data_IF_430028613501
#
_entry.id   IF_430028613501
#
_cell.length_a   1.000
_cell.length_b   1.000
_cell.length_c   1.000
_cell.angle_alpha   90.00
_cell.angle_beta   90.00
_cell.angle_gamma   90.00
#
_symmetry.space_group_name_H-M   'P 1'
#
loop_
_entity.id
_entity.type
_entity.pdbx_description
1 polymer ?
#
# COMPACT_ATOMS: atom_id res chain seq x y z
N UNK A 1 -1.32 -108.13 -5.14
CA UNK A 1 0.40 -108.08 -4.35
C UNK A 1 0.75 -106.25 -4.37
N UNK A 2 1.12 -105.90 -3.76
CA UNK A 2 2.08 -104.49 -3.73
C UNK A 2 1.21 -103.53 -4.63
N UNK A 3 0.78 -102.32 -3.29
CA UNK A 3 1.77 -101.26 -3.23
C UNK A 3 1.56 -100.16 -4.38
N UNK A 4 0.51 -99.09 -4.22
CA UNK A 4 0.88 -97.34 -3.46
C UNK A 4 1.35 -96.32 -4.54
N UNK A 5 0.60 -95.20 -4.50
CA UNK A 5 1.32 -94.10 -3.81
C UNK A 5 0.72 -93.28 -5.02
N UNK A 6 0.27 -91.78 -4.09
CA UNK A 6 0.64 -90.22 -4.88
C UNK A 6 -0.18 -90.09 -5.76
N UNK A 7 -0.38 -88.80 -5.90
CA UNK A 7 -1.16 -87.67 -4.98
C UNK A 7 -1.28 -86.60 -6.16
N UNK A 8 -2.04 -85.91 -5.60
CA UNK A 8 -2.93 -84.05 -6.01
C UNK A 8 -2.52 -83.24 -7.68
N UNK A 9 -3.81 -82.72 -6.97
CA UNK A 9 -3.90 -80.89 -7.91
C UNK A 9 -4.69 -81.49 -9.66
N UNK A 10 -5.63 -80.66 -10.30
CA UNK A 10 -5.85 -78.81 -9.76
C UNK A 10 -7.45 -78.79 -10.07
N UNK A 11 -8.30 -77.96 -8.95
CA UNK A 11 -9.71 -77.32 -9.25
C UNK A 11 -9.43 -76.26 -10.24
N UNK A 12 -9.92 -76.08 -11.39
CA UNK A 12 -9.47 -74.86 -11.87
C UNK A 12 -10.97 -73.92 -11.31
N UNK A 13 -11.18 -72.83 -10.54
CA UNK A 13 -12.09 -72.06 -10.00
C UNK A 13 -11.97 -70.87 -11.08
N UNK A 14 -13.24 -71.07 -12.06
CA UNK A 14 -13.65 -69.24 -12.90
C UNK A 14 -13.59 -68.50 -11.90
N UNK A 15 -12.20 -67.60 -11.45
CA UNK A 15 -12.67 -66.44 -10.69
C UNK A 15 -13.21 -65.01 -11.37
N UNK A 16 -14.56 -64.96 -11.72
CA UNK A 16 -14.79 -63.94 -12.62
C UNK A 16 -14.94 -62.64 -11.95
N UNK A 17 -13.69 -61.96 -12.51
CA UNK A 17 -13.42 -60.47 -12.20
C UNK A 17 -14.63 -59.82 -12.71
N UNK A 18 -15.30 -59.12 -11.58
CA UNK A 18 -16.31 -57.83 -11.74
C UNK A 18 -15.53 -56.90 -12.20
N UNK A 19 -15.20 -56.74 -13.09
CA UNK A 19 -14.70 -55.22 -13.64
C UNK A 19 -15.34 -53.80 -13.65
N UNK A 20 -15.32 -52.98 -12.26
CA UNK A 20 -15.71 -52.18 -11.83
C UNK A 20 -15.10 -50.94 -12.66
N UNK A 21 -16.33 -49.95 -13.74
CA UNK A 21 -15.81 -49.48 -14.19
C UNK A 21 -15.56 -47.96 -13.65
N UNK A 22 -15.34 -47.77 -12.70
CA UNK A 22 -14.59 -46.67 -11.92
C UNK A 22 -13.05 -46.54 -11.93
N UNK A 23 -11.89 -47.56 -12.38
CA UNK A 23 -11.04 -47.78 -12.80
C UNK A 23 -10.54 -47.19 -14.16
N UNK A 24 -11.55 -46.94 -15.06
CA UNK A 24 -10.98 -46.10 -16.35
C UNK A 24 -11.06 -44.24 -16.04
N UNK A 25 -11.32 -44.20 -14.93
CA UNK A 25 -11.98 -42.79 -14.86
C UNK A 25 -10.05 -42.05 -14.52
N UNK A 26 -9.33 -42.59 -14.59
CA UNK A 26 -7.81 -42.36 -13.97
C UNK A 26 -6.83 -42.08 -15.06
N UNK A 27 -7.17 -41.74 -16.22
CA UNK A 27 -6.27 -41.02 -16.94
C UNK A 27 -7.07 -40.38 -18.02
N UNK A 28 -7.98 -39.82 -18.22
CA UNK A 28 -8.47 -38.54 -18.59
C UNK A 28 -8.04 -37.46 -18.24
N UNK A 29 -6.96 -36.80 -19.43
CA UNK A 29 -6.16 -35.35 -18.68
C UNK A 29 -7.42 -34.20 -18.06
N UNK A 30 -6.65 -33.94 -17.12
CA UNK A 30 -7.65 -33.06 -16.31
C UNK A 30 -7.70 -31.82 -17.16
N UNK A 31 -8.86 -31.05 -17.47
CA UNK A 31 -9.68 -29.73 -17.85
C UNK A 31 -9.00 -28.81 -17.58
N UNK A 32 -8.64 -27.51 -18.63
CA UNK A 32 -8.01 -26.41 -17.64
C UNK A 32 -8.83 -26.30 -16.90
N UNK A 33 -9.78 -25.77 -16.23
CA UNK A 33 -10.42 -25.31 -14.88
C UNK A 33 -9.96 -26.48 -13.58
N UNK A 34 -10.27 -27.79 -13.79
CA UNK A 34 -9.70 -28.33 -12.90
C UNK A 34 -8.55 -28.25 -12.19
N UNK A 35 -7.57 -28.23 -13.61
CA UNK A 35 -5.64 -27.51 -13.12
C UNK A 35 -5.68 -25.99 -12.69
N UNK A 36 -6.89 -25.23 -12.96
CA UNK A 36 -6.14 -23.97 -11.93
C UNK A 36 -7.44 -24.26 -11.10
N UNK A 37 -8.29 -24.95 -10.68
CA UNK A 37 -8.16 -24.99 -9.62
C UNK A 37 -7.53 -25.61 -8.38
N UNK A 38 -7.07 -26.73 -8.56
CA UNK A 38 -5.93 -27.56 -8.19
C UNK A 38 -4.69 -27.03 -7.84
N UNK A 39 -4.18 -26.23 -8.39
CA UNK A 39 -3.22 -24.57 -8.84
C UNK A 39 -3.28 -24.02 -7.17
N UNK A 40 -4.86 -23.40 -7.59
CA UNK A 40 -5.26 -22.61 -6.31
C UNK A 40 -5.61 -23.20 -4.94
N UNK A 41 -6.04 -24.20 -4.74
CA UNK A 41 -5.41 -25.39 -3.66
C UNK A 41 -4.43 -25.90 -3.15
N UNK A 42 -3.19 -26.06 -3.93
CA UNK A 42 -1.94 -25.78 -3.86
C UNK A 42 -1.12 -24.63 -3.10
N UNK A 43 -1.65 -23.22 -3.54
CA UNK A 43 -1.16 -22.30 -3.14
C UNK A 43 -1.58 -21.84 -1.64
N UNK A 44 -3.03 -21.72 -1.73
CA UNK A 44 -3.59 -21.74 -0.30
C UNK A 44 -3.56 -22.81 0.50
N UNK A 45 -3.10 -24.31 0.37
CA UNK A 45 -2.89 -25.23 1.65
C UNK A 45 -1.15 -24.98 2.08
N UNK A 46 -0.26 -24.67 0.73
CA UNK A 46 0.88 -23.95 1.44
C UNK A 46 1.23 -22.55 2.34
N UNK A 47 -0.21 -21.56 2.05
CA UNK A 47 -0.15 -20.41 3.04
C UNK A 47 -0.55 -21.06 4.37
N UNK A 48 -1.53 -21.71 4.25
CA UNK A 48 -1.64 -22.08 5.14
C UNK A 48 -0.96 -23.04 6.48
N UNK A 49 -0.35 -23.85 5.49
CA UNK A 49 0.75 -24.34 6.20
C UNK A 49 1.81 -23.96 7.13
N UNK A 50 2.22 -22.81 6.18
CA UNK A 50 3.19 -21.72 6.65
C UNK A 50 2.66 -21.10 7.90
N UNK A 51 1.80 -20.50 7.84
CA UNK A 51 0.94 -19.94 9.24
C UNK A 51 1.27 -20.26 10.44
N UNK A 52 0.39 -22.03 10.11
CA UNK A 52 0.52 -22.96 11.04
C UNK A 52 1.88 -23.29 11.61
N UNK A 53 2.41 -23.62 10.89
CA UNK A 53 4.19 -24.04 11.25
C UNK A 53 4.46 -22.35 12.00
N UNK A 54 4.33 -21.39 11.72
CA UNK A 54 4.77 -20.20 12.56
C UNK A 54 4.25 -19.83 14.10
N UNK A 55 2.84 -20.16 13.56
CA UNK A 55 1.94 -20.48 14.86
C UNK A 55 2.71 -21.06 16.22
N UNK A 56 3.05 -22.40 15.37
CA UNK A 56 3.06 -23.38 16.67
C UNK A 56 4.47 -22.75 16.66
N UNK A 57 5.41 -22.38 16.36
CA UNK A 57 6.53 -22.30 16.46
C UNK A 57 6.64 -21.00 17.46
N UNK A 58 5.79 -20.58 17.38
CA UNK A 58 5.74 -18.76 18.08
C UNK A 58 5.40 -19.76 19.41
N UNK A 59 4.09 -20.67 19.66
CA UNK A 59 3.49 -21.10 20.88
C UNK A 59 4.69 -21.99 21.63
N UNK A 60 5.32 -22.64 20.94
CA UNK A 60 6.82 -23.56 21.45
C UNK A 60 7.43 -22.12 22.11
N UNK A 61 7.84 -20.92 21.55
CA UNK A 61 8.48 -19.90 21.82
C UNK A 61 8.05 -18.94 23.18
N UNK A 62 7.02 -19.30 23.11
CA UNK A 62 5.75 -18.69 24.42
C UNK A 62 6.11 -19.24 26.15
N UNK A 63 5.89 -20.84 25.50
CA UNK A 63 5.75 -21.13 26.65
C UNK A 63 7.03 -21.46 27.28
N UNK A 64 8.13 -21.28 25.81
CA UNK A 64 9.90 -21.59 26.59
C UNK A 64 10.08 -19.61 27.05
N UNK A 65 9.70 -19.20 26.65
CA UNK A 65 9.62 -17.44 27.19
C UNK A 65 9.10 -17.62 28.84
N UNK A 66 8.04 -18.08 29.13
CA UNK A 66 7.43 -18.36 30.16
C UNK A 66 8.65 -19.10 30.55
N UNK A 67 9.35 -20.19 30.61
CA UNK A 67 9.93 -20.93 31.28
C UNK A 67 11.33 -19.99 31.34
N UNK A 68 11.61 -18.91 30.51
CA UNK A 68 13.00 -18.57 30.92
C UNK A 68 12.68 -17.08 32.11
N UNK A 69 11.28 -17.04 32.01
CA UNK A 69 10.94 -15.76 33.19
C UNK A 69 11.46 -16.16 34.29
N UNK A 70 10.90 -17.97 34.45
CA UNK A 70 11.23 -18.74 35.91
C UNK A 70 12.56 -19.59 35.75
N UNK A 71 13.93 -18.34 35.77
CA UNK A 71 15.46 -18.70 36.15
C UNK A 71 15.96 -19.54 36.30
N UNK A 72 16.98 -20.17 37.05
CA UNK A 72 17.30 -20.79 38.23
C UNK A 72 16.75 -21.01 39.33
N UNK A 73 16.96 -19.86 39.67
CA UNK A 73 15.63 -19.18 40.99
C UNK A 73 14.51 -19.40 41.00
N UNK A 74 13.59 -19.01 39.60
CA UNK A 74 12.17 -19.26 39.47
C UNK A 74 11.75 -20.52 39.47
N UNK A 75 12.64 -21.59 38.51
CA UNK A 75 12.39 -23.09 39.07
C UNK A 75 12.25 -23.45 40.41
N UNK A 76 13.21 -23.49 41.07
CA UNK A 76 13.19 -23.47 42.30
C UNK A 76 12.19 -23.25 43.21
N UNK A 77 11.80 -21.73 42.98
CA UNK A 77 10.02 -21.11 43.71
C UNK A 77 9.43 -21.68 43.32
N UNK A 78 9.27 -22.33 41.50
CA UNK A 78 8.38 -23.04 41.49
C UNK A 78 7.96 -24.36 42.09
N UNK A 79 9.30 -24.92 41.84
CA UNK A 79 9.71 -26.48 43.16
C UNK A 79 8.52 -25.82 44.27
N UNK A 80 9.35 -25.09 45.06
CA UNK A 80 8.65 -24.88 46.37
C UNK A 80 7.63 -24.58 46.37
N UNK A 81 6.49 -24.02 45.48
CA UNK A 81 5.04 -24.12 45.35
C UNK A 81 4.64 -25.31 45.83
N UNK A 82 3.26 -25.06 46.13
CA UNK A 82 2.65 -26.31 46.69
C UNK A 82 2.32 -27.15 45.80
N UNK A 83 2.31 -28.92 46.09
CA UNK A 83 1.86 -29.47 44.37
C UNK A 83 0.96 -29.46 44.17
N UNK A 84 -0.15 -28.77 44.56
CA UNK A 84 -1.27 -28.60 44.20
C UNK A 84 -1.13 -26.86 42.62
N UNK A 85 -0.45 -26.03 43.55
CA UNK A 85 -0.27 -24.87 42.73
C UNK A 85 0.52 -25.46 41.62
N UNK A 86 1.52 -26.17 41.58
CA UNK A 86 2.35 -26.76 40.20
C UNK A 86 1.04 -27.39 39.07
N UNK A 87 0.66 -28.17 39.69
CA UNK A 87 -0.61 -29.00 39.01
C UNK A 87 -1.53 -28.08 38.36
N UNK A 88 -2.00 -26.82 39.24
CA UNK A 88 -2.61 -25.83 38.17
C UNK A 88 -2.07 -24.79 37.36
N UNK A 89 -1.11 -24.55 37.75
CA UNK A 89 -0.12 -24.34 36.77
C UNK A 89 0.01 -24.82 35.25
N UNK A 90 0.31 -26.07 35.09
CA UNK A 90 0.91 -27.20 34.29
C UNK A 90 -0.73 -27.68 33.71
N UNK A 91 -2.11 -27.45 34.23
CA UNK A 91 -2.84 -27.55 33.93
C UNK A 91 -3.38 -26.39 33.02
N UNK A 92 -3.21 -25.31 33.14
CA UNK A 92 -3.27 -24.25 32.63
C UNK A 92 -2.45 -23.64 31.16
N UNK A 93 -1.34 -23.87 31.55
CA UNK A 93 -0.39 -24.50 30.08
C UNK A 93 -0.99 -25.24 29.16
N UNK A 94 -1.61 -26.53 29.71
CA UNK A 94 -1.44 -27.85 28.96
C UNK A 94 -3.53 -27.07 27.84
N UNK A 95 -4.18 -26.56 28.91
CA UNK A 95 -5.54 -26.12 28.73
C UNK A 95 -5.19 -25.29 27.09
N UNK A 96 -4.15 -23.86 27.73
CA UNK A 96 -3.73 -23.01 26.67
C UNK A 96 -3.50 -23.73 25.33
N UNK A 97 -2.38 -24.74 25.25
CA UNK A 97 -2.41 -25.60 24.01
C UNK A 97 -3.47 -25.88 23.70
N UNK A 98 -4.47 -27.08 24.06
CA UNK A 98 -5.81 -27.50 23.75
C UNK A 98 -6.04 -26.26 23.24
N UNK A 99 -6.54 -25.30 23.64
CA UNK A 99 -7.05 -24.60 22.74
C UNK A 99 -7.20 -23.76 21.62
N UNK A 100 -5.46 -24.12 21.62
CA UNK A 100 -4.83 -23.14 20.35
C UNK A 100 -4.48 -24.13 19.04
N UNK A 101 -4.41 -25.34 19.50
CA UNK A 101 -4.79 -26.79 18.83
C UNK A 101 -6.42 -26.42 17.85
N UNK A 102 -7.04 -26.80 19.24
CA UNK A 102 -8.67 -26.33 18.51
C UNK A 102 -8.74 -24.93 17.60
N UNK A 103 -8.34 -23.72 17.92
CA UNK A 103 -7.92 -22.41 17.04
C UNK A 103 -7.82 -22.76 15.69
N UNK A 104 -5.93 -23.81 15.36
CA UNK A 104 -5.65 -23.99 14.35
C UNK A 104 -6.26 -24.83 13.34
N UNK A 105 -6.99 -25.53 14.40
CA UNK A 105 -8.37 -26.77 13.45
C UNK A 105 -8.91 -25.98 12.76
N UNK A 106 -9.66 -25.19 13.63
CA UNK A 106 -10.97 -24.49 13.46
C UNK A 106 -10.26 -23.25 11.99
N UNK A 107 -9.06 -22.49 12.14
CA UNK A 107 -8.49 -21.73 11.19
C UNK A 107 -7.83 -22.32 9.88
N UNK A 108 -7.93 -23.45 9.74
CA UNK A 108 -7.62 -24.41 8.94
C UNK A 108 -8.65 -24.48 7.85
N UNK A 109 -9.50 -25.23 8.32
CA UNK A 109 -11.08 -25.57 8.00
C UNK A 109 -11.60 -23.98 7.38
N UNK A 110 -11.73 -23.03 8.12
CA UNK A 110 -12.24 -22.30 7.89
C UNK A 110 -11.98 -20.93 7.05
N UNK A 111 -10.04 -20.92 7.43
CA UNK A 111 -9.39 -19.95 6.69
C UNK A 111 -9.09 -20.57 4.83
N UNK A 112 -8.85 -22.03 5.05
CA UNK A 112 -8.95 -22.68 3.53
C UNK A 112 -10.36 -21.77 2.75
N UNK A 113 -11.36 -21.90 2.88
CA UNK A 113 -12.42 -21.50 2.35
C UNK A 113 -12.58 -19.87 2.17
N UNK A 114 -12.07 -19.50 3.31
CA UNK A 114 -11.84 -17.97 3.08
C UNK A 114 -10.87 -17.25 2.31
N UNK A 115 -9.83 -18.05 2.44
CA UNK A 115 -8.54 -17.35 1.54
C UNK A 115 -8.70 -18.07 0.19
N UNK A 116 -9.45 -18.98 -0.44
CA UNK A 116 -9.52 -19.71 -1.59
C UNK A 116 -11.18 -17.94 -2.09
N UNK A 117 -12.09 -17.88 -1.26
CA UNK A 117 -12.99 -16.87 -1.42
C UNK A 117 -12.15 -15.47 -1.38
N UNK A 118 -11.21 -15.09 -1.20
CA UNK A 118 -10.45 -13.56 -1.24
C UNK A 118 -9.32 -13.44 -2.02
N UNK A 119 -8.63 -14.52 -2.56
CA UNK A 119 -7.53 -14.52 -3.30
C UNK A 119 -7.51 -14.74 -4.35
N UNK A 120 -9.01 -15.83 -4.66
CA UNK A 120 -9.73 -16.34 -6.19
C UNK A 120 -11.02 -15.65 -6.46
N UNK A 121 -11.54 -14.57 -6.12
CA UNK A 121 -13.03 -14.19 -6.62
C UNK A 121 -12.70 -13.80 -7.62
N UNK A 122 -13.41 -14.58 -8.66
CA UNK A 122 -13.50 -14.33 -9.90
C UNK A 122 -14.69 -13.07 -9.81
N UNK A 123 -13.59 -12.24 -10.56
CA UNK A 123 -14.37 -10.84 -11.23
C UNK A 123 -14.05 -10.48 -12.61
N UNK A 124 -13.95 -11.50 -13.13
CA UNK A 124 -13.11 -11.37 -14.63
C UNK A 124 -13.76 -11.54 -15.53
N UNK A 125 -14.87 -11.38 -16.09
CA UNK A 125 -15.46 -11.72 -17.17
C UNK A 125 -15.62 -10.27 -18.05
N UNK A 126 -16.42 -8.98 -16.98
CA UNK A 126 -16.56 -7.94 -18.20
C UNK A 126 -14.72 -7.02 -18.13
N UNK A 127 -14.11 -7.63 -17.44
CA UNK A 127 -12.84 -6.42 -17.26
C UNK A 127 -11.55 -6.88 -18.33
N UNK A 128 -11.44 -8.32 -18.42
CA UNK A 128 -10.63 -8.70 -19.33
C UNK A 128 -10.77 -7.93 -20.33
N UNK A 129 -11.42 -7.40 -21.31
CA UNK A 129 -11.28 -6.90 -23.03
C UNK A 129 -11.21 -5.69 -22.51
N UNK A 130 -10.86 -5.02 -21.59
CA UNK A 130 -10.55 -3.56 -21.43
C UNK A 130 -8.81 -3.26 -21.65
N UNK A 131 -8.37 -2.57 -22.72
CA UNK A 131 -6.76 -2.54 -22.99
C UNK A 131 -5.81 -2.01 -21.81
N UNK A 132 -6.98 -1.46 -20.92
CA UNK A 132 -6.20 -0.68 -19.75
C UNK A 132 -5.93 -2.21 -18.95
N UNK A 133 -6.54 -3.82 -19.42
CA UNK A 133 -6.40 -4.25 -18.26
C UNK A 133 -4.68 -4.77 -18.02
N UNK A 134 -4.16 -5.25 -19.45
CA UNK A 134 -2.61 -5.38 -19.41
C UNK A 134 -1.32 -5.13 -19.11
N UNK A 135 -1.70 -3.58 -19.26
CA UNK A 135 -0.49 -2.26 -18.32
C UNK A 135 -0.77 -2.45 -16.94
N UNK A 136 -1.73 -2.41 -16.53
CA UNK A 136 -2.33 -2.38 -15.00
C UNK A 136 -1.80 -3.62 -14.17
N UNK A 137 -1.64 -4.88 -14.87
CA UNK A 137 -1.40 -6.44 -14.77
C UNK A 137 0.25 -6.20 -14.53
N UNK A 138 0.77 -5.38 -15.89
CA UNK A 138 1.94 -5.49 -15.63
C UNK A 138 2.85 -5.03 -14.49
N UNK A 139 1.96 -3.39 -14.56
CA UNK A 139 2.35 -2.38 -13.62
C UNK A 139 2.15 -3.24 -12.35
N UNK A 140 1.20 -3.67 -11.87
CA UNK A 140 0.97 -4.41 -10.18
C UNK A 140 1.99 -5.65 -10.00
N UNK A 141 2.12 -6.01 -11.38
CA UNK A 141 3.50 -7.09 -11.10
C UNK A 141 4.81 -7.04 -10.59
N UNK A 142 5.24 -5.33 -11.52
CA UNK A 142 6.36 -5.00 -11.80
C UNK A 142 6.68 -4.18 -10.24
N UNK A 143 5.53 -3.64 -9.80
CA UNK A 143 5.57 -2.61 -8.30
C UNK A 143 6.13 -3.84 -6.89
N UNK A 144 5.12 -5.22 -7.12
CA UNK A 144 4.84 -6.71 -6.27
C UNK A 144 6.60 -6.72 -6.28
N UNK A 145 7.03 -6.70 -7.64
CA UNK A 145 8.71 -7.95 -8.01
C UNK A 145 9.52 -6.71 -6.70
N UNK A 146 9.16 -5.04 -7.22
CA UNK A 146 10.27 -4.03 -6.71
C UNK A 146 10.14 -4.00 -4.84
N UNK A 147 8.66 -4.25 -4.57
CA UNK A 147 8.46 -4.75 -2.92
C UNK A 147 8.93 -6.05 -2.46
N UNK A 148 9.58 -6.78 -3.12
CA UNK A 148 9.51 -7.87 -3.05
C UNK A 148 11.00 -7.97 -2.94
N UNK A 149 11.78 -7.59 -3.60
CA UNK A 149 13.34 -6.85 -4.07
C UNK A 149 13.78 -6.20 -3.03
N UNK A 150 13.08 -4.98 -2.34
CA UNK A 150 12.96 -4.48 -1.27
C UNK A 150 13.04 -5.23 0.05
N UNK A 151 12.30 -6.39 -0.01
CA UNK A 151 12.23 -7.09 1.32
C UNK A 151 13.22 -8.19 1.17
N UNK A 152 13.46 -8.87 0.03
CA UNK A 152 14.65 -9.77 0.11
C UNK A 152 16.34 -9.14 0.05
N UNK A 153 16.10 -7.47 -0.56
CA UNK A 153 17.51 -7.12 -0.24
C UNK A 153 17.71 -7.05 1.46
N UNK A 154 16.56 -6.34 2.15
CA UNK A 154 16.90 -5.95 3.65
C UNK A 154 17.08 -7.37 4.35
N UNK A 155 16.44 -8.47 3.91
CA UNK A 155 17.14 -9.75 4.62
C UNK A 155 18.63 -9.67 3.92
N UNK A 156 18.99 -9.67 3.20
CA UNK A 156 20.03 -10.46 2.60
C UNK A 156 21.28 -9.49 3.33
N UNK A 157 20.56 -7.92 3.71
CA UNK A 157 21.49 -6.95 3.95
C UNK A 157 21.48 -7.11 5.77
N UNK A 158 20.41 -7.67 6.42
CA UNK A 158 20.18 -8.07 7.54
C UNK A 158 21.65 -9.28 7.86
N UNK A 159 21.35 -10.87 7.00
CA UNK A 159 22.26 -11.89 7.10
C UNK A 159 23.57 -11.22 6.66
N UNK A 160 23.89 -10.27 5.62
CA UNK A 160 25.47 -10.02 5.10
C UNK A 160 26.17 -9.30 6.47
N UNK A 161 25.22 -8.27 7.22
CA UNK A 161 25.90 -7.91 8.58
C UNK A 161 25.68 -8.61 9.32
N UNK A 162 25.17 -10.07 9.74
CA UNK A 162 25.98 -10.79 10.43
C UNK A 162 27.07 -11.78 9.93
N UNK A 163 27.28 -11.59 8.58
CA UNK A 163 28.25 -13.04 8.23
C UNK A 163 29.65 -12.06 8.01
N UNK A 164 29.35 -11.28 7.48
CA UNK A 164 30.86 -10.70 7.63
C UNK A 164 31.21 -9.29 8.67
N UNK A 165 31.18 -9.59 10.16
CA UNK A 165 31.47 -9.32 11.15
C UNK A 165 32.88 -9.64 11.56
N UNK A 166 33.77 -9.12 10.92
CA UNK A 166 35.34 -9.35 10.59
C UNK A 166 36.15 -8.05 10.24
N UNK A 167 36.75 -7.51 10.94
CA UNK A 167 37.83 -6.70 11.33
C UNK A 167 37.40 -5.19 11.67
N UNK A 168 37.03 -4.46 12.56
CA UNK A 168 36.94 -3.13 13.21
C UNK A 168 36.25 -2.66 13.48
N UNK A 169 35.36 -2.95 15.17
CA UNK A 169 34.35 -2.57 15.79
C UNK A 169 33.14 -2.40 15.29
N UNK A 170 32.09 -3.73 15.59
CA UNK A 170 30.90 -3.80 15.67
C UNK A 170 30.12 -3.11 16.29
N UNK A 171 29.04 -2.28 15.06
CA UNK A 171 27.92 -1.68 15.57
C UNK A 171 27.25 -2.19 16.32
N UNK A 172 26.85 -3.70 15.87
CA UNK A 172 25.80 -4.30 16.07
C UNK A 172 26.51 -6.12 16.50
N UNK A 173 27.05 -6.66 17.32
CA UNK A 173 27.54 -7.95 17.34
C UNK A 173 26.05 -8.94 17.58
N UNK A 174 25.58 -9.14 16.07
CA UNK A 174 24.26 -9.91 15.69
C UNK A 174 24.61 -11.25 16.81
N UNK A 175 25.41 -12.06 16.79
CA UNK A 175 25.96 -13.26 17.64
C UNK A 175 25.58 -13.35 19.08
N UNK A 176 26.51 -11.77 19.34
CA UNK A 176 26.30 -11.53 21.14
C UNK A 176 25.19 -10.94 21.10
N UNK A 177 24.07 -10.22 20.53
CA UNK A 177 22.72 -10.10 20.08
C UNK A 177 21.62 -11.68 20.76
N UNK A 178 21.69 -12.28 19.36
CA UNK A 178 21.10 -13.59 19.57
C UNK A 178 21.60 -14.89 20.74
N UNK A 179 22.73 -14.86 21.03
CA UNK A 179 23.35 -15.17 22.19
C UNK A 179 22.85 -15.17 23.30
N UNK A 180 22.33 -13.35 23.71
CA UNK A 180 22.35 -12.19 24.82
C UNK A 180 20.83 -13.28 25.30
N UNK A 181 20.12 -13.07 24.00
CA UNK A 181 18.38 -13.66 23.77
C UNK A 181 18.22 -14.61 24.92
N UNK A 182 17.13 -14.64 25.93
CA UNK A 182 16.94 -15.95 26.03
C UNK A 182 16.32 -16.89 24.64
N UNK A 183 16.85 -18.66 25.13
CA UNK A 183 15.92 -19.22 24.54
C UNK A 183 14.53 -19.10 24.21
N UNK A 184 13.67 -19.01 24.36
CA UNK A 184 12.28 -18.56 24.37
C UNK A 184 12.09 -17.35 22.89
N UNK A 185 13.14 -16.12 23.52
CA UNK A 185 13.11 -15.39 22.95
C UNK A 185 13.47 -15.46 21.30
N UNK A 186 14.75 -15.97 21.21
CA UNK A 186 14.99 -16.66 19.77
C UNK A 186 13.95 -17.47 19.35
N UNK A 187 13.32 -18.44 19.68
CA UNK A 187 12.61 -19.82 19.19
C UNK A 187 11.12 -18.44 19.14
N UNK A 188 10.54 -17.65 19.48
CA UNK A 188 9.97 -16.79 19.58
C UNK A 188 10.46 -15.45 17.72
N UNK A 189 11.44 -15.20 17.82
CA UNK A 189 12.00 -14.45 16.84
C UNK A 189 12.16 -15.15 15.56
N UNK A 190 12.52 -16.55 15.54
CA UNK A 190 12.27 -16.89 14.72
C UNK A 190 10.60 -17.67 13.90
N UNK A 191 9.72 -18.07 15.12
CA UNK A 191 8.24 -18.25 14.74
C UNK A 191 7.79 -16.59 13.81
N UNK A 192 7.72 -15.48 14.32
CA UNK A 192 7.47 -14.18 13.91
C UNK A 192 8.24 -13.95 12.50
N UNK A 193 9.28 -14.25 12.30
CA UNK A 193 10.20 -14.69 10.90
C UNK A 193 9.72 -14.92 10.58
N UNK A 194 9.41 -16.40 10.38
CA UNK A 194 8.42 -16.97 9.50
C UNK A 194 6.84 -16.48 9.22
N UNK A 195 6.06 -16.10 10.19
CA UNK A 195 4.75 -15.58 10.15
C UNK A 195 4.88 -14.19 9.17
N UNK A 196 6.16 -13.36 9.27
CA UNK A 196 6.55 -12.07 8.88
C UNK A 196 6.58 -12.37 7.05
N UNK A 197 7.08 -13.52 6.95
CA UNK A 197 7.37 -14.49 5.14
C UNK A 197 5.88 -14.14 4.78
N UNK A 198 5.31 -15.62 5.94
CA UNK A 198 4.04 -16.35 5.27
C UNK A 198 2.85 -14.84 4.72
N UNK A 199 3.34 -13.81 5.71
CA UNK A 199 2.28 -12.69 5.60
C UNK A 199 3.05 -11.70 4.12
N UNK A 200 3.60 -11.71 4.06
CA UNK A 200 4.09 -11.03 2.61
C UNK A 200 3.56 -11.83 1.86
N UNK A 201 4.27 -13.11 1.64
CA UNK A 201 3.82 -14.22 0.26
C UNK A 201 2.58 -13.98 0.23
N UNK A 202 1.51 -13.98 1.19
CA UNK A 202 0.17 -14.23 1.21
C UNK A 202 -0.39 -12.90 0.71
N UNK A 203 -0.06 -11.45 0.82
CA UNK A 203 -0.35 -10.07 0.21
C UNK A 203 0.28 -10.08 -1.14
N UNK A 204 1.41 -10.47 -1.80
CA UNK A 204 1.97 -10.75 -2.76
C UNK A 204 1.11 -11.05 -3.98
N UNK A 205 0.67 -13.18 -3.73
CA UNK A 205 -0.31 -13.76 -3.99
C UNK A 205 -1.79 -12.44 -4.18
N UNK A 206 -1.84 -11.95 -3.25
CA UNK A 206 -3.52 -11.15 -2.80
C UNK A 206 -3.56 -10.32 -4.15
N UNK A 207 -2.53 -9.43 -4.19
CA UNK A 207 -2.08 -8.07 -4.36
C UNK A 207 -1.61 -9.01 -6.46
N UNK A 208 -1.10 -10.07 -6.47
CA UNK A 208 -1.00 -10.12 -8.15
C UNK A 208 -2.15 -10.54 -8.66
N UNK A 209 -3.52 -11.23 -7.83
CA UNK A 209 -4.57 -12.05 -8.50
C UNK A 209 -5.57 -11.12 -8.62
N UNK A 210 -5.65 -9.89 -7.51
CA UNK A 210 -6.92 -8.99 -7.22
C UNK A 210 -6.23 -7.15 -6.98
N UNK A 211 -5.35 -7.11 -7.12
CA UNK A 211 -4.46 -5.62 -7.15
C UNK A 211 -4.84 -5.11 -8.51
N UNK A 212 -4.67 -5.64 -9.52
CA UNK A 212 -5.30 -4.78 -11.26
C UNK A 212 -6.19 -4.38 -11.05
N UNK A 213 -7.51 -4.90 -10.34
CA UNK A 213 -8.88 -4.91 -10.23
C UNK A 213 -9.35 -3.62 -9.38
N UNK A 214 -8.38 -3.59 -8.64
CA UNK A 214 -8.74 -2.14 -7.26
C UNK A 214 -7.98 -0.84 -8.11
N UNK A 215 -6.97 -1.19 -8.87
CA UNK A 215 -6.73 -0.05 -10.04
C UNK A 215 -7.66 0.33 -11.05
N UNK A 216 -8.08 -0.92 -11.53
CA UNK A 216 -9.18 -0.21 -13.36
C UNK A 216 -10.42 -0.26 -12.04
N UNK A 217 -11.31 -0.41 -11.79
CA UNK A 217 -12.25 -0.27 -11.16
C UNK A 217 -12.56 1.43 -10.37
N UNK A 218 -11.52 1.90 -9.74
CA UNK A 218 -11.16 3.21 -9.60
C UNK A 218 -10.69 3.99 -10.59
N UNK A 219 -10.72 3.87 -12.25
CA UNK A 219 -10.08 4.72 -13.02
C UNK A 219 -11.53 4.72 -14.28
N UNK A 220 -12.09 3.09 -14.28
CA UNK A 220 -13.51 3.32 -14.39
C UNK A 220 -14.09 4.14 -14.37
N UNK A 221 -14.34 3.66 -12.87
CA UNK A 221 -15.34 4.65 -12.29
C UNK A 221 -15.36 5.93 -12.72
N UNK A 222 -14.25 6.88 -12.52
CA UNK A 222 -14.20 7.89 -12.46
C UNK A 222 -14.34 8.40 -14.05
N UNK A 223 -13.99 7.86 -14.88
CA UNK A 223 -13.45 7.86 -16.29
C UNK A 223 -15.61 8.06 -16.78
N UNK A 224 -16.17 6.84 -16.80
CA UNK A 224 -17.33 6.77 -17.49
C UNK A 224 -18.10 8.18 -16.57
N UNK A 225 -18.18 8.02 -15.36
CA UNK A 225 -18.72 9.59 -14.66
C UNK A 225 -18.46 10.91 -14.99
N UNK A 226 -17.18 11.09 -15.96
CA UNK A 226 -16.44 12.36 -16.23
C UNK A 226 -17.45 12.23 -18.24
N UNK A 227 -17.13 11.13 -18.54
CA UNK A 227 -17.92 10.96 -20.06
C UNK A 227 -18.96 11.03 -20.20
N UNK A 228 -20.33 10.61 -19.15
CA UNK A 228 -21.45 10.62 -18.84
C UNK A 228 -21.51 12.46 -19.03
N UNK A 229 -20.68 13.17 -18.09
CA UNK A 229 -21.00 14.68 -17.25
C UNK A 229 -20.80 15.48 -18.63
N UNK A 230 -19.58 15.07 -19.43
CA UNK A 230 -19.32 16.22 -20.49
C UNK A 230 -18.77 15.15 -21.77
N UNK A 231 -19.66 15.05 -22.91
CA UNK A 231 -19.56 14.34 -24.33
C UNK A 231 -18.64 15.62 -24.73
N UNK A 232 -17.80 15.30 -25.17
CA UNK A 232 -16.33 15.61 -25.77
C UNK A 232 -16.38 15.07 -27.36
N UNK A 233 -16.14 16.34 -28.20
CA UNK A 233 -16.14 16.26 -29.56
C UNK A 233 -14.54 15.20 -30.08
N UNK A 234 -14.76 14.52 -31.29
CA UNK A 234 -13.49 13.67 -31.47
C UNK A 234 -12.01 14.37 -31.92
N UNK A 235 -12.50 16.13 -32.33
CA UNK A 235 -11.15 16.98 -31.99
C UNK A 235 -10.78 17.25 -30.91
N UNK A 236 -11.35 17.30 -30.08
CA UNK A 236 -11.24 17.87 -28.85
C UNK A 236 -10.21 16.54 -28.06
N UNK A 237 -10.86 15.12 -28.26
CA UNK A 237 -9.85 13.95 -27.51
C UNK A 237 -8.77 13.62 -28.23
N UNK A 238 -8.76 14.53 -29.52
CA UNK A 238 -7.07 14.30 -30.25
C UNK A 238 -6.40 15.15 -28.94
N UNK A 239 -6.63 16.56 -29.44
CA UNK A 239 -6.19 17.49 -28.50
C UNK A 239 -5.48 16.88 -26.81
N UNK A 240 -6.03 16.38 -26.32
CA UNK A 240 -6.20 15.95 -24.70
C UNK A 240 -5.48 14.84 -25.17
N UNK A 241 -5.39 14.16 -25.99
CA UNK A 241 -4.31 12.63 -26.17
C UNK A 241 -2.89 13.52 -26.37
N UNK A 242 -2.53 14.27 -27.56
CA UNK A 242 -1.23 15.22 -27.55
C UNK A 242 -0.88 15.53 -26.11
N UNK A 243 -1.74 16.13 -25.73
CA UNK A 243 -1.35 17.13 -24.20
C UNK A 243 -0.81 15.95 -23.56
N UNK A 244 -2.10 14.98 -23.20
CA UNK A 244 -1.26 14.06 -22.17
C UNK A 244 -0.08 13.12 -22.57
N UNK A 245 -0.07 12.75 -23.88
CA UNK A 245 1.15 12.38 -24.51
C UNK A 245 2.18 12.73 -24.02
N UNK A 246 2.45 14.39 -24.16
CA UNK A 246 3.67 15.43 -23.83
C UNK A 246 4.41 15.52 -21.94
N UNK A 247 2.93 15.13 -21.19
CA UNK A 247 3.43 14.99 -19.73
C UNK A 247 3.91 13.89 -19.77
N UNK A 248 3.63 12.60 -20.23
CA UNK A 248 3.65 11.09 -19.75
C UNK A 248 5.30 11.13 -20.40
N UNK A 249 6.07 11.97 -21.89
CA UNK A 249 6.81 11.97 -22.14
C UNK A 249 7.73 12.31 -21.49
N UNK A 250 7.55 13.78 -20.63
CA UNK A 250 8.40 14.51 -19.87
C UNK A 250 8.29 14.01 -18.55
N UNK A 251 7.32 13.30 -17.39
CA UNK A 251 7.34 12.26 -16.54
C UNK A 251 8.53 10.76 -16.88
N UNK A 252 8.40 10.05 -18.40
CA UNK A 252 9.40 9.49 -18.79
C UNK A 252 11.00 10.00 -18.99
N UNK A 253 10.72 10.99 -18.97
CA UNK A 253 12.31 12.09 -19.09
C UNK A 253 12.82 11.80 -17.59
N UNK A 254 12.17 12.53 -16.65
CA UNK A 254 12.31 12.48 -14.88
C UNK A 254 12.92 11.26 -14.68
N UNK A 255 12.06 10.33 -14.83
CA UNK A 255 12.40 8.76 -14.51
C UNK A 255 13.62 8.17 -15.30
N UNK A 256 13.91 8.82 -16.45
CA UNK A 256 15.58 8.59 -17.23
C UNK A 256 16.38 8.98 -16.61
N UNK A 257 16.33 9.83 -16.09
CA UNK A 257 16.76 11.13 -15.55
C UNK A 257 17.55 10.84 -14.31
N UNK A 258 16.89 10.56 -13.19
CA UNK A 258 16.87 9.61 -11.72
C UNK A 258 17.71 8.08 -12.41
N UNK A 259 17.26 7.52 -13.19
CA UNK A 259 18.19 6.40 -13.49
C UNK A 259 19.38 6.94 -13.53
N UNK A 260 19.75 7.53 -14.51
CA UNK A 260 20.88 7.51 -15.39
C UNK A 260 21.36 8.60 -14.37
N UNK A 261 21.13 9.34 -13.49
CA UNK A 261 21.71 10.13 -12.16
C UNK A 261 22.44 9.32 -11.02
N UNK A 262 21.52 7.88 -11.04
CA UNK A 262 22.01 6.82 -10.29
C UNK A 262 23.19 6.03 -10.96
N UNK A 263 22.82 5.60 -11.85
CA UNK A 263 24.21 5.26 -12.66
C UNK A 263 25.63 6.07 -12.84
N UNK A 264 25.30 7.69 -13.04
CA UNK A 264 26.23 8.12 -12.43
C UNK A 264 27.11 8.28 -11.68
N UNK A 265 25.69 7.94 -10.38
CA UNK A 265 26.34 8.03 -8.99
C UNK A 265 27.04 6.70 -8.46
N UNK A 266 26.78 5.80 -9.32
CA UNK A 266 27.24 4.16 -9.03
C UNK A 266 28.78 3.95 -9.76
N UNK A 267 28.92 4.17 -10.87
CA UNK A 267 29.62 4.32 -12.15
C UNK A 267 30.88 5.31 -11.94
N UNK A 268 30.49 6.76 -10.97
CA UNK A 268 31.63 7.57 -10.60
C UNK A 268 32.86 7.56 -9.42
N UNK A 269 33.03 7.83 -8.71
CA UNK A 269 33.95 7.97 -7.44
C UNK A 269 33.09 7.44 -6.04
N UNK A 270 31.81 7.79 -6.44
CA UNK A 270 30.93 7.44 -5.49
C UNK A 270 30.44 5.78 -5.43
N UNK A 271 30.54 5.56 -6.32
CA UNK A 271 30.36 4.04 -6.83
C UNK A 271 30.90 2.94 -6.22
N UNK A 272 32.68 3.46 -5.74
CA UNK A 272 33.57 3.05 -5.14
C UNK A 272 32.54 2.89 -3.47
N UNK A 273 32.37 3.99 -2.94
CA UNK A 273 31.17 3.86 -1.93
C UNK A 273 30.57 3.47 -1.47
N UNK A 274 29.88 3.31 -2.85
CA UNK A 274 28.45 2.49 -2.73
C UNK A 274 28.68 1.01 -3.00
N UNK A 275 29.57 0.49 -3.23
CA UNK A 275 30.36 -0.95 -3.69
C UNK A 275 31.14 -1.58 -2.84
N UNK A 276 31.48 -0.72 -1.13
CA UNK A 276 31.29 -0.81 -0.13
C UNK A 276 30.55 -1.52 0.76
N UNK A 277 29.07 -0.69 0.31
CA UNK A 277 27.72 -1.41 1.61
C UNK A 277 27.78 -2.65 0.88
N UNK A 278 27.05 -3.40 2.15
CA UNK A 278 27.00 -4.82 2.07
C UNK A 278 25.79 -5.19 0.64
N UNK A 279 25.88 -6.29 -0.06
CA UNK A 279 25.22 -6.44 -1.32
C UNK A 279 23.72 -6.24 -1.34
N UNK A 280 23.17 -6.52 0.31
CA UNK A 280 21.61 -6.78 0.44
C UNK A 280 21.27 -5.23 0.68
N UNK A 281 22.24 -4.48 0.93
CA UNK A 281 21.71 -2.67 1.17
C UNK A 281 21.80 -2.32 -0.27
N UNK A 282 22.71 -2.86 -1.26
CA UNK A 282 22.44 -2.45 -2.53
C UNK A 282 21.64 -3.21 -2.89
N UNK A 283 21.03 -4.29 -2.98
CA UNK A 283 19.89 -4.58 -3.51
C UNK A 283 18.61 -3.95 -3.09
N UNK A 284 18.79 -4.29 -1.84
CA UNK A 284 17.46 -3.01 -1.53
C UNK A 284 17.37 -1.48 -2.08
N UNK A 285 18.16 -1.29 -2.16
CA UNK A 285 18.48 0.39 -2.73
C UNK A 285 18.41 -0.05 -4.11
N UNK A 286 18.21 -0.90 -4.77
CA UNK A 286 17.82 -0.83 -6.14
C UNK A 286 16.19 -1.48 -6.52
N UNK A 287 15.45 -2.22 -5.44
CA UNK A 287 14.34 -2.45 -4.96
C UNK A 287 13.41 -1.05 -4.89
N UNK A 288 13.99 -0.12 -3.81
CA UNK A 288 13.68 1.06 -3.49
C UNK A 288 13.21 2.17 -5.00
N UNK A 289 14.42 1.79 -6.34
CA UNK A 289 14.12 2.61 -7.12
C UNK A 289 12.83 2.00 -8.02
N UNK A 290 13.61 0.40 -8.36
CA UNK A 290 12.69 0.02 -8.84
C UNK A 290 10.90 0.12 -8.40
N UNK A 291 10.57 0.23 -7.01
CA UNK A 291 9.53 0.83 -6.68
C UNK A 291 9.38 1.92 -7.01
N UNK A 292 9.91 3.07 -6.28
CA UNK A 292 9.60 4.37 -7.36
C UNK A 292 9.17 4.47 -8.56
N UNK A 293 10.25 3.71 -9.19
CA UNK A 293 9.18 3.89 -10.82
C UNK A 293 8.40 3.65 -11.37
N UNK A 294 8.01 2.12 -10.92
CA UNK A 294 6.63 1.24 -11.21
C UNK A 294 5.77 2.13 -10.48
N UNK A 295 6.06 3.12 -9.26
CA UNK A 295 4.92 4.16 -8.64
C UNK A 295 4.52 5.15 -9.77
N UNK A 296 5.52 5.65 -10.46
CA UNK A 296 5.74 6.60 -11.27
C UNK A 296 4.87 6.15 -12.29
N UNK A 297 5.00 4.73 -12.34
CA UNK A 297 4.37 4.16 -14.00
C UNK A 297 3.20 3.96 -13.39
N UNK A 298 2.52 3.63 -12.06
CA UNK A 298 0.79 3.44 -11.54
C UNK A 298 0.43 4.54 -12.25
N UNK A 299 1.34 5.84 -11.45
CA UNK A 299 1.20 6.98 -11.19
C UNK A 299 0.44 7.37 -12.42
N UNK A 300 1.52 7.64 -13.31
CA UNK A 300 1.10 7.60 -14.98
C UNK A 300 -0.06 6.87 -15.47
N UNK A 301 -0.38 5.58 -15.19
CA UNK A 301 -1.52 5.16 -15.93
C UNK A 301 -2.66 5.33 -15.30
N UNK A 302 -2.63 5.66 -14.02
CA UNK A 302 -4.07 6.38 -13.46
C UNK A 302 -4.14 7.57 -13.87
N UNK A 303 -3.20 8.58 -14.24
CA UNK A 303 -3.58 9.63 -15.02
C UNK A 303 -3.80 9.53 -16.52
N UNK A 304 -3.36 8.39 -17.11
CA UNK A 304 -3.51 8.08 -18.71
C UNK A 304 -5.38 8.38 -18.77
N UNK A 305 -6.08 7.40 -18.01
CA UNK A 305 -7.35 8.01 -19.09
C UNK A 305 -8.22 9.27 -17.67
N UNK A 306 -8.33 9.07 -16.33
CA UNK A 306 -8.16 10.23 -15.69
C UNK A 306 -7.53 11.57 -16.21
N UNK A 307 -6.24 11.95 -16.62
CA UNK A 307 -5.21 13.07 -16.74
C UNK A 307 -5.76 13.55 -18.23
N UNK A 308 -5.54 12.39 -19.01
CA UNK A 308 -6.30 12.86 -20.38
C UNK A 308 -8.24 13.58 -20.11
N UNK A 309 -9.16 12.95 -19.56
CA UNK A 309 -10.35 13.42 -18.83
C UNK A 309 -9.71 14.92 -18.20
N UNK A 310 -9.14 14.79 -17.25
CA UNK A 310 -8.85 16.43 -16.58
C UNK A 310 -8.43 17.13 -17.31
N UNK A 311 -7.12 17.01 -18.43
CA UNK A 311 -6.57 17.95 -19.39
C UNK A 311 -8.25 18.02 -20.13
N UNK A 312 -9.15 17.52 -20.83
CA UNK A 312 -10.14 17.60 -21.86
C UNK A 312 -10.73 18.90 -20.84
N UNK A 313 -11.48 18.76 -19.49
CA UNK A 313 -12.07 19.40 -18.69
C UNK A 313 -11.68 20.94 -18.11
N UNK A 314 -10.52 20.63 -18.43
CA UNK A 314 -9.55 21.91 -18.22
C UNK A 314 -9.66 23.25 -19.20
N UNK A 315 -9.32 22.47 -20.46
CA UNK A 315 -9.38 22.98 -22.08
C UNK A 315 -10.40 23.50 -22.60
N UNK A 316 -11.46 22.36 -22.46
CA UNK A 316 -12.83 22.26 -23.11
C UNK A 316 -14.09 22.33 -22.48
N UNK A 317 -14.07 22.16 -20.43
CA UNK A 317 -15.27 22.55 -20.37
C UNK A 317 -15.04 23.99 -19.90
N UNK A 318 -16.62 24.60 -20.54
CA UNK A 318 -16.54 25.82 -20.20
C UNK A 318 -17.64 25.48 -18.56
N UNK A 319 -17.23 25.50 -17.43
CA UNK A 319 -18.47 25.38 -16.57
C UNK A 319 -19.14 26.78 -16.57
N UNK A 320 -20.34 26.86 -17.01
CA UNK A 320 -21.35 27.60 -16.93
C UNK A 320 -21.51 27.77 -15.38
N UNK A 321 -21.77 28.47 -14.71
CA UNK A 321 -22.23 28.62 -13.13
C UNK A 321 -24.05 28.45 -13.68
N UNK A 322 -24.53 27.53 -12.91
CA UNK A 322 -25.72 27.14 -13.26
C UNK A 322 -26.29 27.86 -12.34
N UNK A 323 -27.20 28.75 -12.42
CA UNK A 323 -28.30 29.34 -11.83
C UNK A 323 -28.00 30.47 -10.65
N UNK A 324 -26.26 30.84 -10.66
CA UNK A 324 -25.66 32.04 -9.79
C UNK A 324 -25.57 33.41 -10.34
N UNK A 325 -26.11 34.15 -9.75
CA UNK A 325 -25.28 35.56 -9.56
C UNK A 325 -24.21 35.76 -11.25
N UNK A 326 -24.77 36.11 -12.41
CA UNK A 326 -24.45 36.52 -12.91
C UNK A 326 -22.30 37.49 -12.89
N UNK A 327 -22.06 37.84 -11.90
CA UNK A 327 -22.08 39.17 -11.20
C UNK A 327 -21.54 39.42 -10.00
N UNK A 328 -20.45 38.30 -9.42
CA UNK A 328 -19.23 38.76 -8.19
C UNK A 328 -18.63 38.93 -8.31
N UNK A 329 -18.16 40.28 -8.05
CA UNK A 329 -16.68 41.25 -8.46
C UNK A 329 -15.94 40.32 -7.83
N UNK A 330 -16.25 40.05 -6.34
CA UNK A 330 -14.87 38.96 -5.78
C UNK A 330 -14.42 37.74 -6.64
N UNK A 331 -15.11 37.33 -6.98
CA UNK A 331 -14.83 36.08 -7.68
C UNK A 331 -13.95 36.46 -9.16
N UNK A 332 -14.77 37.30 -9.99
CA UNK A 332 -13.76 38.38 -10.87
C UNK A 332 -12.22 38.49 -10.70
N UNK A 333 -12.19 39.34 -9.33
CA UNK A 333 -11.23 39.84 -9.00
C UNK A 333 -9.95 38.98 -8.61
N UNK A 334 -10.47 37.56 -7.60
CA UNK A 334 -9.49 36.33 -6.98
C UNK A 334 -8.97 35.67 -8.67
N UNK A 335 -10.02 35.31 -9.30
CA UNK A 335 -9.71 35.15 -10.63
C UNK A 335 -8.37 35.57 -11.26
N UNK A 336 -8.71 37.30 -11.70
CA UNK A 336 -7.93 37.92 -12.36
C UNK A 336 -6.32 37.44 -11.49
N UNK A 337 -6.09 38.04 -10.24
CA UNK A 337 -5.34 37.66 -9.48
C UNK A 337 -4.61 36.69 -9.09
N UNK A 338 -5.40 35.57 -9.52
CA UNK A 338 -4.60 33.90 -9.71
C UNK A 338 -3.69 34.52 -11.45
N UNK A 339 -4.84 34.85 -12.23
CA UNK A 339 -3.79 34.40 -13.56
C UNK A 339 -3.27 35.23 -13.74
N UNK A 340 -2.81 36.96 -12.98
CA UNK A 340 -1.83 37.72 -12.61
C UNK A 340 -0.45 36.95 -12.37
N UNK A 341 -0.72 36.15 -11.44
CA UNK A 341 0.47 35.40 -10.33
C UNK A 341 0.81 34.38 -11.60
N UNK A 342 -0.12 33.70 -12.19
CA UNK A 342 1.04 32.41 -12.74
C UNK A 342 1.63 33.09 -13.95
N UNK A 343 0.79 34.42 -14.68
CA UNK A 343 1.85 34.56 -15.47
C UNK A 343 3.01 35.45 -15.62
N UNK A 344 2.96 35.97 -14.16
CA UNK A 344 4.04 36.59 -13.33
C UNK A 344 5.05 35.30 -13.05
N UNK A 345 4.59 34.34 -12.67
CA UNK A 345 4.93 33.31 -12.27
C UNK A 345 6.11 32.75 -13.91
N UNK A 346 5.46 32.65 -14.95
CA UNK A 346 5.90 32.06 -15.86
C UNK A 346 6.66 33.14 -16.82
N UNK A 347 6.47 34.54 -16.73
CA UNK A 347 7.35 35.67 -17.36
C UNK A 347 8.98 35.53 -16.46
N UNK A 348 8.36 35.09 -15.35
CA UNK A 348 9.90 35.04 -14.28
C UNK A 348 10.69 34.35 -14.54
N UNK A 349 10.11 32.94 -14.93
CA UNK A 349 10.74 31.57 -15.55
C UNK A 349 11.28 31.88 -16.44
N UNK A 350 10.89 32.51 -17.42
CA UNK A 350 11.50 32.72 -19.00
C UNK A 350 12.20 33.79 -19.01
N UNK A 351 11.98 34.88 -18.18
CA UNK A 351 13.59 35.94 -18.28
C UNK A 351 14.42 35.35 -17.29
N UNK A 352 14.44 34.66 -16.13
CA UNK A 352 15.76 33.78 -15.50
C UNK A 352 15.64 32.73 -16.61
N UNK A 353 14.99 31.96 -17.29
CA UNK A 353 15.94 30.94 -18.61
C UNK A 353 16.59 31.86 -19.74
N UNK A 354 16.30 32.80 -19.92
CA UNK A 354 16.68 33.98 -20.87
C UNK A 354 18.16 34.49 -20.42
N UNK A 355 18.08 35.30 -19.00
CA UNK A 355 19.13 35.60 -18.36
C UNK A 355 20.48 34.39 -18.51
N UNK A 356 20.39 33.14 -18.19
CA UNK A 356 20.93 31.68 -17.95
C UNK A 356 21.44 32.22 -19.37
N UNK A 357 20.66 32.16 -20.61
CA UNK A 357 21.01 31.66 -21.94
C UNK A 357 21.99 32.53 -22.22
N UNK A 358 21.98 34.25 -22.13
CA UNK A 358 22.85 35.46 -22.63
C UNK A 358 24.02 35.04 -21.65
N UNK A 359 23.94 35.00 -20.53
CA UNK A 359 25.31 34.54 -20.24
C UNK A 359 26.28 33.40 -20.65
N UNK A 360 25.39 32.01 -20.87
CA UNK A 360 25.89 31.01 -21.35
C UNK A 360 27.09 31.36 -23.11
N UNK A 361 26.09 32.34 -23.63
CA UNK A 361 26.52 32.37 -24.59
C UNK A 361 27.22 33.80 -24.62
N UNK A 362 27.42 34.16 -23.43
CA UNK A 362 28.64 35.50 -23.42
C UNK A 362 30.14 35.13 -23.31
N UNK A 363 30.05 33.80 -22.74
CA UNK A 363 31.88 33.16 -22.48
C UNK A 363 32.58 33.75 -21.22
N UNK A 364 32.07 34.69 -20.41
CA UNK A 364 32.83 35.31 -19.55
C UNK A 364 32.69 35.03 -18.02
N UNK A 365 31.89 34.01 -18.26
CA UNK A 365 30.96 33.53 -16.82
C UNK A 365 31.03 32.12 -16.52
N UNK A 366 31.81 31.53 -15.28
CA UNK A 366 31.79 30.14 -15.29
C UNK A 366 30.30 29.82 -14.75
N UNK A 367 29.71 30.45 -14.04
CA UNK A 367 28.18 30.90 -12.81
C UNK A 367 27.29 30.43 -13.87
N UNK A 368 27.14 30.58 -15.33
CA UNK A 368 26.10 29.90 -16.09
C UNK A 368 25.38 28.34 -15.49
N UNK A 369 24.05 28.40 -15.62
CA UNK A 369 23.35 27.31 -15.39
C UNK A 369 23.48 25.96 -16.15
N UNK A 370 23.83 26.25 -17.45
CA UNK A 370 24.34 25.53 -18.71
C UNK A 370 25.60 25.09 -18.55
N UNK A 371 26.26 25.58 -18.18
CA UNK A 371 28.00 25.43 -17.72
C UNK A 371 28.08 24.40 -16.02
N UNK A 372 26.83 24.89 -15.18
CA UNK A 372 26.72 24.18 -13.79
C UNK A 372 26.07 22.83 -14.08
N UNK A 373 25.08 22.89 -15.28
CA UNK A 373 24.21 21.41 -15.70
C UNK A 373 25.18 20.62 -16.65
N UNK A 374 25.76 21.29 -17.34
CA UNK A 374 26.74 20.62 -18.13
C UNK A 374 28.34 20.61 -17.20
N UNK A 375 28.11 21.13 -16.33
CA UNK A 375 29.53 20.45 -14.97
C UNK A 375 28.81 19.29 -14.13
N UNK A 376 27.12 19.38 -14.20
CA UNK A 376 26.39 18.00 -13.35
C UNK A 376 26.79 16.17 -14.58
N UNK A 377 26.51 15.36 -13.57
CA UNK A 377 26.53 14.21 -14.16
C UNK A 377 25.29 14.38 -15.43
N UNK A 378 25.35 13.56 -16.38
CA UNK A 378 24.74 13.66 -17.58
C UNK A 378 23.30 13.42 -17.10
N UNK A 379 22.80 12.54 -16.36
CA UNK A 379 22.01 11.96 -15.59
C UNK A 379 20.77 13.08 -14.59
N UNK A 380 21.98 13.68 -14.06
CA UNK A 380 21.29 14.92 -12.99
C UNK A 380 21.21 16.08 -14.23
N UNK A 381 21.61 16.38 -14.73
CA UNK A 381 21.19 17.26 -16.12
C UNK A 381 20.17 16.93 -17.04
N UNK A 382 20.29 16.01 -17.31
CA UNK A 382 18.45 15.27 -17.82
C UNK A 382 17.45 15.56 -16.57
N UNK A 383 17.66 15.06 -15.81
CA UNK A 383 16.20 15.46 -14.82
C UNK A 383 16.29 16.71 -14.41
N UNK A 384 17.03 17.78 -14.14
CA UNK A 384 17.12 19.25 -14.07
C UNK A 384 16.31 19.83 -15.69
N UNK A 385 16.71 19.54 -16.92
CA UNK A 385 15.56 19.59 -18.03
C UNK A 385 13.97 19.33 -17.88
N UNK A 386 14.34 17.92 -17.54
CA UNK A 386 12.91 17.61 -17.51
C UNK A 386 12.04 17.85 -16.44
N UNK A 387 12.15 18.04 -15.17
CA UNK A 387 12.01 18.68 -14.49
C UNK A 387 10.81 20.45 -14.76
N UNK A 388 12.23 21.40 -14.79
CA UNK A 388 11.86 22.59 -15.75
C UNK A 388 10.74 22.27 -16.92
N UNK A 389 11.26 21.50 -17.57
CA UNK A 389 9.72 21.02 -18.50
C UNK A 389 8.01 21.15 -18.17
N UNK A 390 8.12 20.19 -17.30
CA UNK A 390 7.22 19.31 -16.78
C UNK A 390 6.53 20.54 -15.76
N UNK A 391 7.63 21.61 -14.92
CA UNK A 391 7.12 23.03 -14.91
C UNK A 391 6.30 23.74 -15.37
N UNK A 392 6.70 24.01 -16.41
CA UNK A 392 6.57 24.74 -17.65
C UNK A 392 4.84 24.41 -18.73
N UNK A 393 4.76 22.96 -18.46
CA UNK A 393 3.81 22.23 -19.36
C UNK A 393 2.79 22.39 -18.14
N UNK A 394 3.29 21.85 -16.32
CA UNK A 394 1.78 22.23 -15.62
C UNK A 394 1.33 23.57 -15.16
N UNK A 395 2.07 24.82 -15.33
CA UNK A 395 1.68 26.06 -15.38
C UNK A 395 0.80 26.33 -16.65
N UNK A 396 1.59 26.07 -17.52
CA UNK A 396 0.31 26.08 -18.69
C UNK A 396 -0.71 25.73 -18.88
N UNK A 397 -0.89 25.05 -18.51
CA UNK A 397 -2.01 23.60 -18.14
C UNK A 397 -3.14 24.32 -17.32
N UNK A 398 -1.99 24.91 -15.95
CA UNK A 398 -2.58 25.89 -14.62
C UNK A 398 -3.09 27.00 -15.31
N UNK A 399 -2.79 27.36 -16.73
CA UNK A 399 -3.18 29.04 -16.85
C UNK A 399 -3.96 28.87 -17.70
N UNK A 400 -4.26 27.98 -18.74
CA UNK A 400 -5.12 27.68 -19.74
C UNK A 400 -6.47 27.19 -18.69
N UNK A 401 -6.54 26.42 -17.88
CA UNK A 401 -7.59 26.30 -16.57
C UNK A 401 -8.57 27.26 -15.92
N UNK A 402 -7.37 28.31 -15.41
CA UNK A 402 -7.82 29.44 -15.08
C UNK A 402 -8.56 30.43 -16.08
N UNK A 403 -8.09 30.62 -17.19
CA UNK A 403 -8.13 31.12 -18.05
C UNK A 403 -9.83 31.04 -18.11
N UNK A 404 -10.04 29.89 -18.96
CA UNK A 404 -11.52 29.27 -19.00
C UNK A 404 -12.31 29.26 -18.07
N UNK A 405 -12.47 28.97 -16.93
CA UNK A 405 -13.11 28.28 -15.78
C UNK A 405 -12.19 29.11 -14.62
N UNK A 406 -11.68 29.72 -14.47
CA UNK A 406 -11.44 30.09 -12.91
C UNK A 406 -12.36 30.68 -12.40
N UNK A 407 -13.07 31.87 -13.23
CA UNK A 407 -14.07 32.10 -12.27
C UNK A 407 -15.40 31.55 -11.65
N UNK A 408 -15.74 30.31 -12.64
CA UNK A 408 -16.49 29.50 -11.94
C UNK A 408 -16.04 28.90 -10.82
N UNK A 409 -15.42 28.27 -10.59
CA UNK A 409 -14.63 27.80 -9.56
C UNK A 409 -14.14 28.36 -8.37
N UNK A 410 -13.61 29.72 -8.90
CA UNK A 410 -13.88 30.60 -7.68
C UNK A 410 -14.87 30.75 -7.06
N UNK A 411 -15.82 30.80 -7.93
CA UNK A 411 -17.47 31.58 -7.25
C UNK A 411 -17.97 29.64 -6.46
N UNK A 412 -17.60 28.77 -7.07
CA UNK A 412 -17.76 27.35 -6.57
C UNK A 412 -17.49 27.34 -5.21
N UNK A 413 -16.19 28.02 -5.13
CA UNK A 413 -15.26 27.60 -3.38
C UNK A 413 -15.87 28.26 -2.82
N UNK A 414 -16.19 29.69 -3.08
CA UNK A 414 -17.03 31.07 -2.50
C UNK A 414 -18.11 30.71 -1.67
N UNK A 415 -18.96 30.03 -3.12
CA UNK A 415 -20.59 29.80 -2.26
C UNK A 415 -19.91 28.74 -1.19
N UNK A 416 -19.49 27.38 -1.02
CA UNK A 416 -19.11 26.60 -0.40
C UNK A 416 -18.44 26.91 1.00
N UNK A 417 -17.76 27.82 1.25
CA UNK A 417 -17.43 29.18 2.14
C UNK A 417 -17.99 29.55 2.82
N UNK A 418 -19.14 30.49 2.23
CA UNK A 418 -20.07 30.96 2.67
C UNK A 418 -21.13 30.17 3.60
N UNK A 419 -21.81 29.26 2.29
CA UNK A 419 -22.72 27.96 3.21
C UNK A 419 -21.87 27.39 3.94
N UNK A 420 -20.67 26.91 4.89
CA UNK A 420 -20.16 26.52 5.37
C UNK A 420 -19.98 27.55 6.93
N UNK A 421 -19.86 28.86 6.34
CA UNK A 421 -19.68 30.27 7.54
C UNK A 421 -21.44 29.91 8.32
N UNK A 422 -22.61 29.81 6.89
CA UNK A 422 -23.70 30.44 7.54
C UNK A 422 -24.26 28.95 8.75
N UNK A 423 -23.41 27.48 7.77
CA UNK A 423 -23.71 26.64 9.24
C UNK A 423 -23.28 26.88 10.43
N UNK A 424 -21.91 27.49 10.57
CA UNK A 424 -21.21 27.55 11.59
C UNK A 424 -21.98 28.38 12.45
N UNK A 425 -22.41 29.69 11.73
CA UNK A 425 -23.48 30.60 12.62
C UNK A 425 -24.18 30.18 13.55
N UNK A 426 -25.04 29.33 12.62
CA UNK A 426 -26.31 28.91 13.14
C UNK A 426 -26.21 27.83 13.93
N UNK A 427 -25.20 26.87 13.79
CA UNK A 427 -24.78 25.70 14.63
C UNK A 427 -24.08 26.69 16.05
N UNK A 428 -23.33 27.78 16.08
CA UNK A 428 -22.74 28.46 17.15
C UNK A 428 -24.37 29.29 17.97
N UNK A 429 -25.09 29.52 17.29
CA UNK A 429 -26.26 30.44 17.85
C UNK A 429 -26.84 29.27 18.61
N UNK A 430 -27.22 28.40 18.14
CA UNK A 430 -27.96 27.01 18.58
C UNK A 430 -27.30 26.66 19.47
N UNK A 431 -25.96 26.55 19.55
CA UNK A 431 -25.43 26.17 21.22
C UNK A 431 -25.44 27.43 22.14
N UNK A 432 -25.29 28.62 21.73
CA UNK A 432 -25.50 29.80 22.45
C UNK A 432 -26.80 29.94 23.47
N UNK A 433 -27.51 29.38 22.59
CA UNK A 433 -28.96 29.44 22.73
C UNK A 433 -29.26 28.36 24.18
N UNK A 434 -28.54 26.98 23.44
CA UNK A 434 -29.11 25.97 24.43
C UNK A 434 -28.23 26.13 26.28
N UNK A 435 -26.64 26.67 25.83
CA UNK A 435 -26.29 27.33 26.95
C UNK A 435 -26.75 28.56 28.00
N UNK A 436 -27.47 29.15 27.29
CA UNK A 436 -28.52 30.30 27.63
C UNK A 436 -29.60 29.65 28.52
N UNK A 437 -30.59 28.60 28.08
CA UNK A 437 -31.63 27.72 28.69
C UNK A 437 -31.04 27.17 29.89
N UNK A 438 -29.87 26.20 29.25
CA UNK A 438 -29.10 25.48 30.67
C UNK A 438 -28.94 26.33 31.79
N UNK A 439 -28.29 27.32 31.39
CA UNK A 439 -27.88 28.63 32.27
C UNK A 439 -29.23 29.45 33.49
N UNK A 440 -30.29 29.53 32.54
CA UNK A 440 -31.66 29.47 32.84
C UNK A 440 -32.51 28.24 34.22
N UNK A 441 -31.78 27.01 33.70
CA UNK A 441 -32.91 25.61 34.73
C UNK A 441 -31.70 25.38 35.43
N UNK A 442 -30.57 26.02 35.15
CA UNK A 442 -29.46 25.66 36.68
C UNK A 442 -30.24 26.74 37.83
N UNK A 443 -30.42 28.23 37.17
CA UNK A 443 -30.76 29.59 38.00
C UNK A 443 -32.17 28.71 38.92
N UNK A 444 -33.09 27.87 38.27
CA UNK A 444 -34.23 27.89 38.47
C UNK A 444 -34.31 27.06 39.81
N UNK A 445 -33.08 26.18 39.52
CA UNK A 445 -32.50 24.59 40.49
C UNK A 445 -32.51 25.24 41.43
N UNK A 446 -31.45 26.12 41.31
CA UNK A 446 -30.51 26.74 42.66
C UNK A 446 -31.55 27.73 43.72
N UNK A 447 -32.65 28.40 42.78
CA UNK A 447 -33.73 29.17 43.91
C UNK A 447 -34.64 27.86 44.23
N UNK A 448 -34.84 26.63 43.57
CA UNK A 448 -35.71 25.82 44.30
C UNK A 448 -35.31 25.37 45.50
N UNK A 449 -34.08 24.77 45.24
CA UNK A 449 -32.91 24.26 46.86
C UNK A 449 -32.99 24.97 48.28
N UNK A 450 -32.50 26.64 47.59
CA UNK A 450 -32.97 27.97 48.93
C UNK A 450 -34.09 27.91 49.49
N UNK A 451 -35.05 27.55 48.61
CA UNK A 451 -36.33 27.33 49.09
C UNK A 451 -36.76 26.11 49.70
N UNK A 452 -36.34 24.87 49.69
CA UNK A 452 -36.22 24.18 50.14
C UNK A 452 -35.20 23.95 51.89
N UNK A 453 -34.64 24.34 51.74
CA UNK A 453 -33.28 24.67 52.77
C UNK A 453 -34.39 25.64 53.71
N UNK A 454 -34.55 26.96 53.18
CA UNK A 454 -34.68 27.59 53.73
C UNK A 454 -36.03 27.03 54.88
N UNK A 455 -37.16 26.45 54.10
CA UNK A 455 -38.28 25.43 54.25
C UNK A 455 -37.63 24.30 55.96
N UNK A 456 -36.98 23.76 55.45
CA UNK A 456 -36.20 22.54 56.10
C UNK A 456 -35.57 23.63 57.78
N UNK A 457 -35.13 24.76 57.36
CA UNK A 457 -34.56 25.05 58.39
C UNK A 457 -35.66 25.59 59.62
N UNK A 458 -36.86 26.00 59.06
CA UNK A 458 -38.24 26.74 59.43
C UNK A 458 -38.57 25.32 60.65
N UNK A 459 -38.83 24.06 59.83
CA UNK A 459 -39.11 22.76 60.35
C UNK A 459 -38.15 22.95 61.82
N UNK A 460 -37.08 22.76 61.77
CA UNK A 460 -35.83 22.41 62.52
C UNK A 460 -36.04 23.30 63.47
N UNK A 461 -36.71 24.67 63.64
CA UNK A 461 -36.70 25.72 64.83
C UNK A 461 -38.38 25.75 65.47
N UNK A 462 -39.45 24.61 65.07
CA UNK A 462 -40.32 24.19 65.34
C UNK A 462 -39.98 23.27 65.93
#
# INVERSE_FOLDING_TARGET
MSSENSNINENEGENVETFHPDDEKKSQPLTPEEKEERRENIIVTTILWLTMAGLFISAIGIVWAIKDLFTTTGWQEFLLLSIQTQIFIIGLILLGIFFLTLFLVVLFRRGKRSMQSTLFKEKHEELSKDETYLPAKVITAGTLICIFTIFLGLVIAIIGLFLNGGEGEDPLNFWTFLSGLSGGARILLIGGTILVLDGLFYGFVYTWVNGQWIVISQILKYNTKVEEKYPFEDNQKIVGKVMFGIIVAEILMIVVGIIWAIIDAAFLDYGTTFRSYPVGIQISFYGIFGALLFSTLIFSMFFYKRGNNLILTALFVQLSPKDVEKDNTAAKVITIGFLISISMMVIGLIIWLLTIIIKAVAQSDTNNIFATLAGMSGGLALLSYSVIAEIFTILGLLFTFFLHNGYSWTMDKIIKIEKSLDEGLETGKKKADEKKEEKKRLRKLKKEEKKQEKKAKKEKKK
#
